data_IF_541887355096
#
_entry.id   IF_541887355096
#
_cell.length_a   1.000
_cell.length_b   1.000
_cell.length_c   1.000
_cell.angle_alpha   90.00
_cell.angle_beta   90.00
_cell.angle_gamma   90.00
#
_symmetry.space_group_name_H-M   'P 1'
#
loop_
_entity.id
_entity.type
_entity.pdbx_description
1 polymer ?
#
# COMPACT_ATOMS: atom_id res chain seq x y z
N UNK A 1 15.60 -17.15 49.80
CA UNK A 1 14.19 -17.26 48.69
C UNK A 1 14.33 -16.06 47.70
N UNK A 2 14.13 -16.39 46.59
CA UNK A 2 14.31 -15.41 44.79
C UNK A 2 15.83 -15.09 44.94
N UNK A 3 15.81 -15.86 43.89
CA UNK A 3 17.23 -15.97 42.76
C UNK A 3 15.45 -14.85 42.20
N UNK A 4 16.09 -13.32 41.11
CA UNK A 4 15.60 -12.96 39.72
C UNK A 4 16.62 -11.73 39.50
N UNK A 5 17.07 -11.39 38.47
CA UNK A 5 16.88 -10.76 37.11
C UNK A 5 18.04 -10.73 36.42
N UNK A 6 18.78 -12.23 35.83
CA UNK A 6 19.13 -11.87 34.63
C UNK A 6 18.17 -11.23 33.13
N UNK A 7 18.12 -10.22 32.79
CA UNK A 7 17.70 -9.52 31.89
C UNK A 7 18.12 -10.78 30.58
N UNK A 8 17.30 -11.27 30.30
CA UNK A 8 17.14 -12.40 28.72
C UNK A 8 17.07 -11.25 28.00
N UNK A 9 18.50 -10.63 26.93
CA UNK A 9 18.68 -10.07 26.01
C UNK A 9 18.39 -11.13 24.55
N UNK A 10 16.77 -11.05 24.77
CA UNK A 10 16.35 -11.42 23.46
C UNK A 10 16.94 -11.07 22.27
N UNK A 11 18.24 -11.65 22.03
CA UNK A 11 18.69 -11.20 20.39
C UNK A 11 17.89 -12.01 19.73
N UNK A 12 16.54 -11.12 18.85
CA UNK A 12 15.74 -11.62 17.72
C UNK A 12 17.11 -12.03 16.44
N UNK A 13 17.40 -13.28 16.35
CA UNK A 13 18.18 -14.02 15.96
C UNK A 13 17.00 -14.79 14.70
N UNK A 14 16.52 -13.91 13.83
CA UNK A 14 15.37 -15.11 13.12
C UNK A 14 15.69 -16.55 12.90
N UNK A 15 15.28 -17.12 13.15
CA UNK A 15 15.44 -18.82 12.68
C UNK A 15 15.59 -18.87 11.60
N UNK A 16 16.21 -19.36 11.00
CA UNK A 16 16.62 -19.54 9.26
C UNK A 16 15.91 -20.64 8.91
N UNK A 17 14.53 -20.63 8.48
CA UNK A 17 13.92 -22.22 8.34
C UNK A 17 14.68 -22.50 6.84
N UNK A 18 14.53 -24.07 6.86
CA UNK A 18 14.51 -24.49 6.04
C UNK A 18 13.84 -24.69 5.09
N UNK A 19 13.79 -24.59 3.44
CA UNK A 19 12.81 -24.25 2.25
C UNK A 19 11.56 -25.14 2.54
N UNK A 20 11.81 -26.42 3.17
CA UNK A 20 10.68 -26.91 3.88
C UNK A 20 9.66 -26.56 4.45
N UNK A 21 10.37 -26.39 6.03
CA UNK A 21 9.65 -25.60 6.62
C UNK A 21 9.08 -24.34 6.31
N UNK A 22 9.47 -23.40 5.00
CA UNK A 22 9.44 -22.20 4.61
C UNK A 22 7.51 -22.88 4.04
N UNK A 23 7.42 -23.41 3.03
CA UNK A 23 6.75 -24.02 2.24
C UNK A 23 5.45 -24.93 2.92
N UNK A 24 5.45 -24.88 4.16
CA UNK A 24 5.31 -25.97 5.11
C UNK A 24 4.38 -24.81 5.31
N UNK A 25 4.79 -23.92 5.93
CA UNK A 25 4.30 -22.78 6.86
C UNK A 25 3.61 -21.93 6.27
N UNK A 26 3.89 -21.69 4.73
CA UNK A 26 3.32 -20.86 3.33
C UNK A 26 1.53 -21.37 3.44
N UNK A 27 2.12 -22.83 2.96
CA UNK A 27 0.88 -23.95 2.16
C UNK A 27 -0.14 -24.02 3.65
N UNK A 28 -0.05 -23.52 5.18
CA UNK A 28 -0.73 -24.01 5.82
C UNK A 28 -1.69 -22.40 6.51
N UNK A 29 -1.24 -21.31 5.61
CA UNK A 29 -1.25 -19.95 5.57
C UNK A 29 -2.42 -19.98 5.13
N UNK A 30 -1.77 -20.35 3.72
CA UNK A 30 -3.31 -20.55 2.51
C UNK A 30 -4.00 -20.90 2.67
N UNK A 31 -4.06 -22.34 3.22
CA UNK A 31 -4.87 -23.28 4.05
C UNK A 31 -6.17 -22.83 4.84
N UNK A 32 -5.72 -21.73 5.97
CA UNK A 32 -6.40 -20.83 6.85
C UNK A 32 -7.29 -20.10 5.92
N UNK A 33 -6.31 -19.31 4.97
CA UNK A 33 -7.55 -18.13 4.18
C UNK A 33 -8.69 -19.18 3.23
N UNK A 34 -8.18 -20.24 2.81
CA UNK A 34 -9.38 -21.30 2.26
C UNK A 34 -10.87 -21.31 2.65
N UNK A 35 -10.21 -21.67 4.41
CA UNK A 35 -11.80 -21.61 4.84
C UNK A 35 -12.47 -20.34 5.08
N UNK A 36 -11.95 -19.10 4.53
CA UNK A 36 -12.87 -18.30 4.39
C UNK A 36 -13.18 -18.04 3.15
N UNK A 37 -12.98 -18.99 2.03
CA UNK A 37 -13.37 -18.52 0.65
C UNK A 37 -15.04 -18.31 0.75
N UNK A 38 -15.96 -17.20 -0.02
CA UNK A 38 -17.12 -16.78 -0.54
C UNK A 38 -16.60 -17.21 -2.05
N UNK A 39 -17.64 -18.05 -2.64
CA UNK A 39 -17.68 -18.72 -3.98
C UNK A 39 -18.39 -17.23 -4.58
N UNK A 40 -19.19 -16.42 -4.17
CA UNK A 40 -20.14 -15.19 -4.75
C UNK A 40 -18.72 -13.88 -5.04
N UNK A 41 -17.63 -13.88 -4.27
CA UNK A 41 -16.66 -12.66 -4.12
C UNK A 41 -15.82 -13.53 -5.16
N UNK A 42 -15.39 -15.33 -5.03
CA UNK A 42 -14.76 -15.75 -5.87
C UNK A 42 -14.83 -15.53 -7.19
N UNK A 43 -16.10 -15.50 -8.14
CA UNK A 43 -16.53 -15.04 -9.32
C UNK A 43 -16.40 -13.65 -9.13
N UNK A 44 -16.86 -12.76 -8.24
CA UNK A 44 -16.58 -11.13 -8.60
C UNK A 44 -15.77 -10.49 -8.92
N UNK A 45 -14.72 -10.51 -7.70
CA UNK A 45 -13.38 -10.10 -7.41
C UNK A 45 -12.60 -9.96 -8.67
N UNK A 46 -12.26 -11.11 -9.91
CA UNK A 46 -11.99 -11.05 -10.85
C UNK A 46 -11.96 -10.16 -11.93
N UNK A 47 -13.72 -9.64 -11.95
CA UNK A 47 -14.29 -8.98 -12.85
C UNK A 47 -13.99 -7.33 -11.76
N UNK A 48 -14.13 -6.92 -10.81
CA UNK A 48 -13.72 -5.82 -10.20
C UNK A 48 -12.38 -5.14 -10.02
N UNK A 49 -11.32 -6.08 -10.27
CA UNK A 49 -10.00 -5.86 -9.47
C UNK A 49 -9.14 -6.10 -11.29
N UNK A 50 -10.20 -6.30 -12.21
CA UNK A 50 -9.97 -5.85 -13.91
C UNK A 50 -9.01 -6.69 -14.37
N UNK A 51 -8.98 -8.39 -13.88
CA UNK A 51 -8.32 -9.39 -14.59
C UNK A 51 -8.04 -10.08 -15.95
N UNK A 52 -8.96 -9.27 -16.83
CA UNK A 52 -8.78 -9.84 -18.14
C UNK A 52 -7.86 -9.13 -18.78
N UNK A 53 -7.52 -9.89 -20.22
CA UNK A 53 -6.55 -9.47 -21.27
C UNK A 53 -6.15 -7.69 -21.44
N UNK A 54 -5.39 -7.91 -20.99
CA UNK A 54 -4.98 -5.83 -21.39
C UNK A 54 -5.38 -5.18 -20.43
N UNK A 55 -5.90 -5.65 -19.26
CA UNK A 55 -6.05 -4.66 -17.88
C UNK A 55 -5.49 -4.86 -16.85
N UNK A 56 -5.28 -3.49 -15.80
CA UNK A 56 -4.19 -3.65 -15.12
C UNK A 56 -4.33 -4.86 -14.07
N UNK A 57 -5.00 -5.67 -13.86
CA UNK A 57 -5.13 -6.91 -12.81
C UNK A 57 -4.66 -8.26 -13.73
N UNK A 58 -4.18 -7.86 -15.02
CA UNK A 58 -4.03 -9.27 -16.21
C UNK A 58 -3.69 -10.60 -15.19
N UNK A 59 -4.18 -11.17 -15.10
CA UNK A 59 -3.64 -13.17 -15.03
C UNK A 59 -3.53 -13.29 -13.25
N UNK A 60 -4.30 -12.00 -12.50
CA UNK A 60 -4.51 -11.99 -11.39
C UNK A 60 -5.64 -13.04 -10.57
N UNK A 61 -5.17 -14.19 -9.70
CA UNK A 61 -6.19 -14.62 -9.49
C UNK A 61 -6.63 -14.86 -7.85
N UNK A 62 -8.16 -14.72 -7.67
CA UNK A 62 -8.68 -14.71 -6.71
C UNK A 62 -9.46 -15.72 -5.95
N UNK A 63 -8.90 -15.97 -4.27
CA UNK A 63 -9.68 -17.07 -3.24
C UNK A 63 -11.10 -16.75 -3.44
N UNK A 64 -11.68 -15.24 -3.38
CA UNK A 64 -12.95 -14.97 -3.08
C UNK A 64 -12.81 -14.62 -1.33
N UNK A 65 -11.71 -14.34 -1.05
CA UNK A 65 -11.64 -13.89 0.12
C UNK A 65 -11.69 -12.24 0.97
N UNK A 66 -12.93 -12.14 1.51
CA UNK A 66 -12.61 -10.69 1.71
C UNK A 66 -11.86 -9.99 2.83
N UNK A 67 -11.37 -8.78 2.86
CA UNK A 67 -10.19 -8.10 3.34
C UNK A 67 -10.49 -8.16 4.90
N UNK A 68 -11.87 -8.24 5.18
CA UNK A 68 -11.75 -8.65 7.21
C UNK A 68 -11.09 -9.47 7.56
N UNK A 69 -11.24 -10.82 6.70
CA UNK A 69 -10.67 -11.92 7.35
C UNK A 69 -9.24 -12.38 6.63
N UNK A 70 -8.69 -11.80 5.50
CA UNK A 70 -7.32 -11.42 5.42
C UNK A 70 -6.42 -11.30 6.10
N UNK A 71 -6.95 -9.61 7.53
CA UNK A 71 -6.64 -9.21 7.93
C UNK A 71 -6.72 -10.10 9.55
N UNK A 72 -7.77 -11.25 9.67
CA UNK A 72 -7.70 -11.75 10.94
C UNK A 72 -6.38 -13.10 10.77
N UNK A 73 -6.12 -13.57 9.69
CA UNK A 73 -4.98 -14.15 9.43
C UNK A 73 -3.67 -13.62 9.52
N UNK A 74 -3.82 -12.80 9.09
CA UNK A 74 -2.98 -12.37 8.80
C UNK A 74 -1.83 -11.84 10.14
N UNK A 75 -2.62 -11.14 11.27
CA UNK A 75 -2.61 -10.68 12.53
C UNK A 75 -2.15 -11.86 13.26
N UNK A 76 -2.33 -13.38 13.07
CA UNK A 76 -2.03 -14.38 14.03
C UNK A 76 -0.28 -14.79 13.57
N UNK A 77 -0.68 -14.75 12.07
CA UNK A 77 0.73 -14.88 11.39
C UNK A 77 2.30 -13.79 11.57
N UNK A 78 1.46 -12.67 12.01
CA UNK A 78 3.05 -11.30 11.77
C UNK A 78 3.88 -11.90 12.87
N UNK A 79 4.16 -12.60 12.86
CA UNK A 79 5.79 -13.02 13.57
C UNK A 79 6.47 -14.04 12.67
N UNK A 80 5.65 -14.77 12.01
CA UNK A 80 6.45 -15.56 10.70
C UNK A 80 7.42 -14.61 10.36
N UNK A 81 8.85 -15.79 9.86
CA UNK A 81 10.00 -15.15 9.22
C UNK A 81 9.65 -14.39 7.65
N UNK A 82 10.91 -13.94 7.49
CA UNK A 82 10.61 -13.37 5.99
C UNK A 82 10.55 -14.45 4.89
N UNK A 83 11.25 -15.24 5.10
CA UNK A 83 10.63 -16.07 4.18
C UNK A 83 9.65 -16.74 3.91
N UNK A 84 8.60 -16.88 4.76
CA UNK A 84 7.22 -17.20 4.84
C UNK A 84 6.57 -15.90 3.76
N UNK A 85 6.84 -14.94 4.59
CA UNK A 85 5.86 -13.80 3.65
C UNK A 85 6.44 -13.44 1.93
N UNK A 86 7.50 -13.82 1.97
CA UNK A 86 7.83 -13.86 0.25
C UNK A 86 7.47 -14.91 -0.16
N UNK A 87 7.18 -16.06 0.34
CA UNK A 87 6.41 -17.44 -0.16
C UNK A 87 5.07 -17.16 -0.70
N UNK A 88 4.68 -16.47 0.34
CA UNK A 88 2.96 -15.82 -0.05
C UNK A 88 3.15 -14.69 -0.91
N UNK A 89 3.73 -14.17 -1.29
CA UNK A 89 4.17 -13.03 -2.04
C UNK A 89 4.06 -13.35 -3.44
N UNK A 90 4.99 -14.43 -3.34
CA UNK A 90 4.63 -15.37 -4.87
C UNK A 90 3.89 -16.51 -5.04
N UNK A 91 2.83 -16.34 -4.53
CA UNK A 91 1.19 -16.90 -4.57
C UNK A 91 1.08 -16.51 -5.67
N UNK A 92 0.49 -17.68 -7.04
CA UNK A 92 -0.77 -16.85 -7.57
C UNK A 92 -2.00 -16.45 -7.03
N UNK A 93 -2.23 -16.58 -6.03
CA UNK A 93 -3.73 -15.65 -5.52
C UNK A 93 -3.47 -14.70 -5.11
N UNK A 94 -4.26 -13.21 -5.01
CA UNK A 94 -4.08 -12.10 -4.54
C UNK A 94 -4.13 -11.83 -3.11
N UNK A 95 -5.01 -12.86 -3.00
CA UNK A 95 -5.14 -13.02 -0.72
C UNK A 95 -4.32 -13.23 -0.30
N UNK A 96 -3.09 -14.22 -0.54
CA UNK A 96 -2.02 -14.54 -0.23
C UNK A 96 -0.64 -13.75 -0.25
N UNK A 97 -1.08 -13.04 -1.24
CA UNK A 97 -0.06 -11.76 -1.64
C UNK A 97 -0.41 -10.67 -0.25
N UNK A 98 -2.01 -10.31 -0.50
CA UNK A 98 -2.70 -9.33 0.74
C UNK A 98 -2.26 -9.97 1.95
N UNK A 99 -1.92 -10.99 2.33
CA UNK A 99 -1.99 -11.30 3.81
C UNK A 99 -0.85 -11.53 4.43
N UNK A 100 0.09 -11.30 3.40
CA UNK A 100 1.65 -11.74 3.75
C UNK A 100 2.28 -9.69 3.98
N UNK A 101 1.50 -8.89 3.16
CA UNK A 101 1.56 -7.98 3.44
C UNK A 101 0.82 -7.02 4.36
N UNK A 102 0.04 -7.55 4.52
CA UNK A 102 -0.62 -7.03 5.82
C UNK A 102 -0.17 -7.69 7.34
N UNK A 103 0.77 -8.62 7.25
CA UNK A 103 1.35 -9.28 7.86
C UNK A 103 2.30 -8.66 8.41
N UNK A 104 3.68 -7.51 7.24
CA UNK A 104 4.12 -7.10 7.53
C UNK A 104 3.84 -5.61 8.15
N UNK A 105 2.41 -5.27 7.64
CA UNK A 105 1.89 -3.89 8.39
C UNK A 105 1.71 -4.33 9.87
N UNK A 106 1.16 -5.24 10.12
CA UNK A 106 0.89 -5.55 11.86
C UNK A 106 2.30 -5.79 12.35
N UNK A 107 3.41 -6.63 12.00
CA UNK A 107 4.57 -6.35 12.53
C UNK A 107 5.04 -5.06 12.49
N UNK A 108 5.53 -4.33 11.90
CA UNK A 108 6.29 -2.78 11.61
C UNK A 108 5.78 -2.21 12.75
N UNK A 109 4.35 -2.31 13.10
CA UNK A 109 3.50 -1.14 14.18
C UNK A 109 3.64 -1.91 15.77
N UNK A 110 4.76 -2.47 15.70
CA UNK A 110 5.09 -3.74 16.68
C UNK A 110 6.75 -3.41 17.01
N UNK A 111 7.81 -2.96 16.25
CA UNK A 111 9.43 -3.03 15.83
C UNK A 111 9.37 -1.61 16.44
N UNK A 112 10.71 -2.07 16.98
CA UNK A 112 11.66 -0.76 16.96
C UNK A 112 12.12 -0.36 15.47
N UNK A 113 13.34 0.98 15.37
CA UNK A 113 13.83 0.98 14.56
C UNK A 113 14.44 0.24 13.80
N UNK A 114 14.96 -0.83 14.19
CA UNK A 114 16.20 -1.91 13.43
C UNK A 114 14.93 -2.79 12.83
N UNK A 115 14.15 -3.20 13.29
CA UNK A 115 13.04 -4.01 12.76
C UNK A 115 12.38 -3.48 11.86
N UNK A 116 11.93 -2.33 11.67
CA UNK A 116 11.04 -1.46 10.55
C UNK A 116 11.47 -0.98 9.37
N UNK A 117 13.12 -0.69 9.83
CA UNK A 117 14.05 -0.62 8.59
C UNK A 117 14.31 -1.88 7.72
N UNK A 118 14.14 -3.22 8.32
CA UNK A 118 14.65 -4.48 7.57
C UNK A 118 12.93 -4.91 7.06
N UNK A 119 12.00 -4.30 7.73
CA UNK A 119 10.18 -4.76 6.85
C UNK A 119 10.21 -3.71 5.69
N UNK A 120 10.80 -2.29 5.50
CA UNK A 120 10.81 -1.45 4.72
C UNK A 120 11.89 -1.93 3.77
N UNK A 121 13.15 -2.44 3.61
CA UNK A 121 14.06 -3.07 2.90
C UNK A 121 13.75 -4.04 2.24
N UNK A 122 12.78 -5.42 2.98
CA UNK A 122 12.32 -6.32 2.56
C UNK A 122 10.63 -5.84 1.77
N UNK A 123 9.97 -4.85 2.01
CA UNK A 123 8.99 -4.47 1.11
C UNK A 123 9.46 -4.00 -0.36
N UNK A 124 10.40 -3.01 0.18
CA UNK A 124 11.02 -2.44 -1.60
C UNK A 124 11.80 -3.71 -2.51
N UNK A 125 12.32 -4.63 -1.85
CA UNK A 125 12.65 -5.85 -2.76
C UNK A 125 11.81 -6.52 -3.18
N UNK A 126 10.19 -6.55 -2.85
CA UNK A 126 9.46 -7.43 -3.52
C UNK A 126 8.39 -6.40 -4.27
N UNK A 127 8.62 -5.07 -4.64
CA UNK A 127 7.00 -4.77 -5.31
C UNK A 127 6.46 -5.22 -6.75
N UNK A 128 7.36 -5.75 -7.12
CA UNK A 128 7.62 -6.58 -8.74
C UNK A 128 5.61 -7.41 -8.27
N UNK A 129 5.60 -7.91 -6.92
CA UNK A 129 4.70 -8.52 -6.53
C UNK A 129 3.21 -8.09 -6.06
N UNK A 130 4.03 -6.61 -6.23
CA UNK A 130 2.59 -5.69 -5.32
C UNK A 130 1.72 -5.47 -6.57
N UNK A 131 0.84 -5.99 -7.24
CA UNK A 131 0.81 -5.73 -8.71
C UNK A 131 -0.28 -4.95 -8.84
N UNK A 132 -1.28 -4.57 -7.77
CA UNK A 132 -2.69 -4.16 -7.40
C UNK A 132 -3.30 -2.97 -6.78
N UNK A 133 -3.87 -2.57 -6.89
CA UNK A 133 -3.94 -0.95 -6.29
C UNK A 133 -4.60 -1.37 -4.80
N UNK A 134 -5.27 -2.51 -4.59
CA UNK A 134 -5.38 -2.33 -2.65
C UNK A 134 -4.03 -3.50 -1.80
N UNK A 135 -3.52 -3.77 -2.92
CA UNK A 135 -2.36 -4.64 -2.13
C UNK A 135 -1.53 -2.93 -2.13
N UNK A 136 -0.74 -2.59 -2.60
CA UNK A 136 -0.35 -0.70 -2.28
C UNK A 136 -0.96 -0.15 -1.27
N UNK A 137 -2.39 0.36 -1.51
CA UNK A 137 -3.39 1.26 -0.97
C UNK A 137 -3.00 0.89 0.53
N UNK A 138 -3.53 -0.71 0.94
CA UNK A 138 -3.80 -0.95 2.10
C UNK A 138 -2.35 -1.50 3.30
N UNK A 139 -0.82 -1.03 2.36
CA UNK A 139 0.48 -1.69 3.06
C UNK A 139 1.66 -0.27 2.94
N UNK A 140 1.55 0.58 1.91
CA UNK A 140 2.09 2.03 1.19
C UNK A 140 2.51 2.53 2.56
N UNK A 141 0.83 3.09 2.99
CA UNK A 141 1.05 4.13 3.83
C UNK A 141 1.48 3.39 5.18
N UNK A 142 1.49 2.48 6.01
CA UNK A 142 1.70 1.59 7.09
C UNK A 142 3.46 1.38 7.24
N UNK A 143 3.63 0.92 6.30
CA UNK A 143 5.37 0.81 6.05
C UNK A 143 6.13 1.53 5.59
N UNK A 144 6.10 2.24 4.01
CA UNK A 144 6.84 3.24 3.17
C UNK A 144 6.77 4.66 4.00
N UNK A 145 5.37 4.87 4.26
CA UNK A 145 4.90 6.27 4.91
C UNK A 145 5.48 6.65 6.29
N UNK A 146 4.96 5.41 6.96
CA UNK A 146 5.51 5.40 8.53
C UNK A 146 7.13 5.48 8.58
N UNK A 147 7.69 4.50 7.69
CA UNK A 147 9.40 4.42 7.77
C UNK A 147 9.80 5.90 7.37
N UNK A 148 9.13 6.71 6.49
CA UNK A 148 9.79 7.83 5.92
C UNK A 148 9.35 9.19 6.17
N UNK A 149 8.74 8.95 7.19
CA UNK A 149 8.24 10.34 7.96
C UNK A 149 9.06 10.67 8.21
N UNK A 150 9.68 10.65 9.33
CA UNK A 150 11.19 11.36 9.70
C UNK A 150 12.82 10.84 9.03
N UNK A 151 12.61 10.31 7.90
CA UNK A 151 14.04 9.75 7.27
C UNK A 151 14.08 10.37 5.49
N UNK A 152 14.99 10.92 5.13
CA UNK A 152 15.17 10.95 3.66
C UNK A 152 14.07 10.76 2.70
N UNK A 153 13.77 11.52 1.75
CA UNK A 153 12.23 10.91 0.79
C UNK A 153 12.97 10.80 -0.10
N UNK A 154 13.93 10.10 -0.57
CA UNK A 154 14.97 10.15 -2.17
C UNK A 154 14.23 8.90 -2.19
N UNK A 155 13.54 7.80 -1.62
CA UNK A 155 12.99 6.48 -2.43
C UNK A 155 11.58 7.26 -3.06
N UNK A 156 11.02 7.82 -2.58
CA UNK A 156 9.08 8.26 -2.93
C UNK A 156 9.66 8.89 -4.24
N UNK A 157 10.88 9.63 -4.78
CA UNK A 157 11.00 9.89 -6.15
C UNK A 157 11.59 8.87 -7.06
N UNK A 158 12.57 8.11 -6.45
CA UNK A 158 12.95 7.10 -7.16
C UNK A 158 11.37 5.95 -7.40
N UNK A 159 10.83 5.83 -7.23
CA UNK A 159 9.55 4.98 -7.30
C UNK A 159 8.78 5.56 -8.01
N UNK A 160 8.44 7.12 -8.04
CA UNK A 160 7.41 8.00 -9.15
C UNK A 160 8.39 7.67 -10.43
N UNK A 161 9.62 7.68 -10.55
CA UNK A 161 10.32 7.52 -11.86
C UNK A 161 10.34 6.22 -12.40
N UNK A 162 9.72 4.81 -11.92
CA UNK A 162 9.61 3.92 -12.12
C UNK A 162 8.96 3.68 -13.31
N UNK A 163 9.11 2.65 -14.23
CA UNK A 163 8.36 2.43 -15.39
C UNK A 163 6.84 1.67 -14.57
N UNK A 164 7.07 0.88 -13.26
CA UNK A 164 6.17 -0.02 -12.81
C UNK A 164 5.16 1.10 -12.41
N UNK A 165 3.79 0.62 -12.72
CA UNK A 165 2.31 1.61 -12.05
C UNK A 165 2.08 1.23 -10.76
N UNK A 166 2.54 0.32 -9.64
CA UNK A 166 2.67 -0.19 -8.67
C UNK A 166 3.53 0.75 -7.73
N UNK A 167 4.66 0.64 -8.33
CA UNK A 167 5.77 1.86 -7.68
C UNK A 167 5.72 2.71 -7.51
N UNK A 168 4.82 3.63 -8.78
CA UNK A 168 4.25 4.95 -8.88
C UNK A 168 3.52 5.07 -8.05
N UNK A 169 2.28 4.18 -7.61
CA UNK A 169 1.17 4.06 -6.50
C UNK A 169 1.94 4.82 -5.13
N UNK A 170 2.81 3.35 -5.05
CA UNK A 170 3.81 2.99 -3.80
C UNK A 170 4.09 4.32 -3.43
N UNK A 171 4.57 5.50 -4.04
CA UNK A 171 5.38 6.83 -3.89
C UNK A 171 4.37 7.89 -3.62
N UNK A 172 3.24 7.85 -4.22
CA UNK A 172 1.95 8.81 -3.72
C UNK A 172 1.23 8.03 -2.55
N UNK A 173 0.73 6.98 -2.56
CA UNK A 173 0.01 6.68 -1.58
C UNK A 173 0.44 6.19 -0.27
N UNK A 174 2.14 6.56 -0.19
CA UNK A 174 3.07 6.77 0.68
C UNK A 174 2.68 8.50 1.65
N UNK A 175 2.66 8.92 0.64
CA UNK A 175 2.31 10.54 0.94
C UNK A 175 1.45 10.75 1.83
N UNK A 176 0.22 9.65 2.21
CA UNK A 176 -0.73 9.76 3.09
C UNK A 176 -0.29 10.00 5.11
N UNK A 177 0.37 9.34 4.96
CA UNK A 177 1.13 9.47 6.23
C UNK A 177 1.70 10.79 6.50
N UNK A 178 2.44 11.01 5.40
CA UNK A 178 2.82 12.47 5.58
C UNK A 178 1.49 14.20 5.72
N UNK A 179 0.79 13.61 5.15
CA UNK A 179 -0.36 14.42 4.76
C UNK A 179 -0.90 14.38 6.44
N UNK A 180 -0.95 13.26 6.95
CA UNK A 180 -1.57 13.07 8.11
C UNK A 180 -1.06 13.75 9.09
N UNK A 181 0.10 14.07 9.06
CA UNK A 181 1.35 14.81 9.75
C UNK A 181 1.52 16.05 9.79
N UNK A 182 0.70 16.60 8.80
CA UNK A 182 0.49 18.14 8.28
C UNK A 182 1.69 18.64 7.73
N UNK A 183 2.34 17.58 6.75
CA UNK A 183 3.58 17.48 6.35
C UNK A 183 3.00 16.96 4.29
N UNK A 184 3.17 18.20 3.49
CA UNK A 184 2.46 18.09 2.33
C UNK A 184 3.52 17.94 0.82
N UNK A 185 4.95 18.32 1.55
CA UNK A 185 5.85 18.97 0.36
C UNK A 185 6.27 17.90 -1.02
N UNK A 186 6.14 16.18 -0.78
CA UNK A 186 5.85 15.56 -1.03
C UNK A 186 5.19 15.29 -2.53
N UNK A 187 3.28 15.34 -1.80
CA UNK A 187 2.69 14.99 -2.45
C UNK A 187 2.32 16.23 -3.53
N UNK A 188 2.50 17.75 -2.97
CA UNK A 188 2.93 18.69 -3.26
C UNK A 188 4.00 18.41 -5.29
N UNK A 189 4.93 18.35 -5.02
CA UNK A 189 5.89 17.58 -5.40
C UNK A 189 5.53 16.63 -6.69
N UNK A 190 5.28 15.91 -5.99
CA UNK A 190 4.67 14.41 -6.69
C UNK A 190 3.61 14.59 -7.70
N UNK A 191 2.60 15.73 -6.95
CA UNK A 191 1.33 16.12 -7.80
C UNK A 191 2.07 16.26 -9.36
N UNK A 192 2.84 17.54 -8.91
CA UNK A 192 3.41 18.04 -10.19
C UNK A 192 4.22 17.04 -10.82
N UNK A 193 4.83 16.46 -10.75
CA UNK A 193 5.65 15.48 -11.15
C UNK A 193 4.41 14.24 -12.13
N UNK A 194 3.65 14.05 -11.83
CA UNK A 194 2.83 12.82 -11.85
C UNK A 194 1.28 13.54 -12.50
N UNK A 195 1.40 14.90 -12.94
CA UNK A 195 0.00 15.63 -13.44
C UNK A 195 -0.50 15.14 -14.56
N UNK A 196 0.60 14.81 -15.74
CA UNK A 196 0.00 14.52 -16.57
C UNK A 196 -0.06 13.03 -17.10
N UNK A 197 0.10 11.93 -15.49
CA UNK A 197 0.03 10.56 -15.94
C UNK A 197 -0.96 9.97 -16.24
N UNK A 198 -1.02 9.38 -17.88
CA UNK A 198 -1.88 9.08 -18.71
C UNK A 198 -3.25 7.86 -17.80
N UNK A 199 -2.89 7.02 -16.64
CA UNK A 199 -3.17 5.83 -16.30
C UNK A 199 -3.90 6.67 -15.08
N UNK A 200 -5.52 5.94 -15.59
CA UNK A 200 -6.65 6.35 -14.88
C UNK A 200 -6.35 6.17 -12.73
N UNK A 201 -5.55 4.69 -12.92
CA UNK A 201 -5.34 4.43 -11.21
C UNK A 201 -4.35 5.44 -10.90
N UNK A 202 -3.49 5.73 -11.36
CA UNK A 202 -2.31 7.43 -10.80
C UNK A 202 -3.63 8.77 -10.72
N UNK A 203 -3.98 8.42 -11.90
CA UNK A 203 -4.63 10.27 -11.43
C UNK A 203 -5.98 10.24 -10.44
N UNK A 204 -6.11 8.94 -10.22
CA UNK A 204 -7.53 8.82 -9.11
C UNK A 204 -6.34 8.67 -7.56
N UNK A 205 -5.06 8.32 -7.54
CA UNK A 205 -4.04 8.16 -6.20
C UNK A 205 -3.99 9.50 -6.36
N UNK A 206 -3.34 10.64 -7.23
CA UNK A 206 -2.72 11.76 -6.95
C UNK A 206 -3.95 12.86 -6.58
N UNK A 207 -5.07 12.66 -7.65
CA UNK A 207 -6.47 13.25 -7.12
C UNK A 207 -7.01 12.74 -5.54
N UNK A 208 -6.36 11.52 -4.86
CA UNK A 208 -7.18 11.20 -3.73
C UNK A 208 -6.28 11.80 -2.47
N UNK A 209 -4.83 11.76 -3.03
CA UNK A 209 -3.73 12.23 -2.20
C UNK A 209 -4.13 14.15 -1.85
N UNK A 210 -4.30 14.57 -2.85
CA UNK A 210 -4.24 16.00 -2.92
C UNK A 210 -6.06 16.43 -2.15
N UNK A 211 -6.36 15.54 -2.46
CA UNK A 211 -7.92 15.74 -1.57
C UNK A 211 -7.78 15.24 -0.11
N UNK A 212 -6.68 14.54 0.56
CA UNK A 212 -6.47 14.09 1.54
C UNK A 212 -5.56 15.29 2.54
N UNK A 213 -5.09 16.18 1.50
CA UNK A 213 -4.35 17.72 2.14
C UNK A 213 -5.37 18.45 2.00
N UNK A 214 -6.01 18.80 1.00
CA UNK A 214 -7.39 19.64 1.33
C UNK A 214 -7.86 19.83 2.24
N UNK A 215 -8.20 18.56 2.92
CA UNK A 215 -9.51 18.34 4.05
C UNK A 215 -8.61 18.51 5.30
N UNK A 216 -7.21 19.05 5.08
CA UNK A 216 -6.20 20.30 6.32
C UNK A 216 -5.78 21.31 6.15
N UNK A 217 -6.30 21.43 4.53
CA UNK A 217 -5.35 23.16 4.27
C UNK A 217 -6.09 22.93 2.92
N UNK A 218 -7.56 23.41 2.88
CA UNK A 218 -7.83 23.60 1.75
C UNK A 218 -7.41 24.96 0.80
N UNK A 219 -6.74 26.04 1.41
CA UNK A 219 -6.13 27.13 0.60
C UNK A 219 -5.09 26.66 -0.13
N UNK A 220 -4.13 25.57 0.36
CA UNK A 220 -2.91 25.48 -0.37
C UNK A 220 -3.14 24.52 -1.47
N UNK A 221 -4.77 23.44 -1.15
CA UNK A 221 -4.95 22.92 -2.03
C UNK A 221 -5.65 24.12 -3.47
N UNK A 222 -6.11 24.83 -3.02
CA UNK A 222 -6.94 25.68 -4.52
C UNK A 222 -5.83 26.37 -4.92
N UNK A 223 -4.38 26.68 -4.32
CA UNK A 223 -3.41 27.42 -4.79
C UNK A 223 -2.72 26.48 -5.83
N UNK A 224 -2.84 25.04 -5.34
CA UNK A 224 -2.44 24.14 -6.07
C UNK A 224 -3.65 23.66 -7.45
N UNK A 225 -4.95 23.68 -7.47
CA UNK A 225 -5.97 23.98 -8.59
C UNK A 225 -5.92 24.83 -9.39
N UNK A 226 -5.61 26.42 -9.18
CA UNK A 226 -5.80 27.59 -10.01
C UNK A 226 -4.42 27.33 -10.62
N UNK A 227 -3.38 27.03 -10.22
CA UNK A 227 -2.11 26.67 -11.07
C UNK A 227 -1.89 25.55 -12.38
N UNK A 228 -3.33 24.96 -11.66
CA UNK A 228 -3.26 23.36 -12.78
C UNK A 228 -4.05 22.58 -13.25
N UNK A 229 -5.34 23.31 -12.95
CA UNK A 229 -6.56 22.71 -13.01
C UNK A 229 -7.18 22.54 -14.95
N UNK A 230 -6.44 23.51 -15.48
CA UNK A 230 -6.53 23.35 -16.90
C UNK A 230 -6.29 22.77 -17.95
N UNK A 231 -5.08 22.21 -17.17
CA UNK A 231 -4.22 20.72 -17.89
C UNK A 231 -4.01 19.69 -17.20
N UNK A 232 -4.75 19.46 -16.00
CA UNK A 232 -5.50 18.66 -15.17
C UNK A 232 -6.16 17.54 -15.75
N UNK A 233 -6.00 15.78 -15.59
CA UNK A 233 -6.93 15.18 -16.06
C UNK A 233 -8.14 15.38 -15.12
N UNK A 234 -9.20 14.74 -15.62
CA UNK A 234 -10.74 15.35 -14.91
C UNK A 234 -10.67 14.60 -14.38
N UNK A 235 -10.17 13.05 -14.13
CA UNK A 235 -10.46 12.46 -13.06
C UNK A 235 -9.84 12.91 -11.77
N UNK A 236 -8.39 13.17 -11.60
CA UNK A 236 -7.49 13.60 -10.69
C UNK A 236 -8.14 15.19 -10.76
N UNK A 237 -8.92 15.99 -10.70
CA UNK A 237 -9.43 17.34 -10.61
C UNK A 237 -10.36 16.83 -9.29
N UNK A 238 -11.37 15.99 -10.30
CA UNK A 238 -12.88 15.51 -9.57
C UNK A 238 -12.43 15.16 -8.19
N UNK A 239 -11.48 13.84 -8.40
CA UNK A 239 -11.06 13.70 -6.80
C UNK A 239 -10.65 14.49 -5.97
N UNK A 240 -9.80 15.76 -6.78
CA UNK A 240 -8.91 16.38 -5.70
C UNK A 240 -10.28 17.52 -4.95
N UNK A 241 -11.14 17.71 -5.63
CA UNK A 241 -12.41 18.56 -5.39
C UNK A 241 -13.82 17.94 -4.48
N UNK A 242 -13.53 16.81 -4.67
CA UNK A 242 -14.53 15.73 -4.16
C UNK A 242 -15.39 16.72 -2.70
N UNK A 243 -14.42 16.98 -1.52
CA UNK A 243 -15.47 17.65 -0.36
C UNK A 243 -15.40 19.13 -0.70
N UNK A 244 -14.95 19.75 -2.24
CA UNK A 244 -15.71 20.91 -2.26
C UNK A 244 -17.36 21.61 -2.49
N UNK A 245 -17.85 22.33 -1.45
CA UNK A 245 -19.18 22.78 -2.13
C UNK A 245 -19.08 22.54 -3.50
N UNK A 246 -21.07 22.44 -4.06
CA UNK A 246 -20.92 21.79 -5.42
C UNK A 246 -20.79 22.69 -6.18
N UNK A 247 -21.21 23.94 -5.74
CA UNK A 247 -20.98 25.54 -7.28
C UNK A 247 -18.99 25.35 -6.88
N UNK A 248 -18.35 25.36 -6.51
CA UNK A 248 -17.20 25.49 -6.45
C UNK A 248 -16.75 24.45 -7.02
N UNK A 249 -17.19 23.24 -6.84
CA UNK A 249 -16.89 22.06 -7.58
C UNK A 249 -17.00 22.67 -9.57
N UNK A 250 -18.23 22.92 -9.82
CA UNK A 250 -19.10 22.95 -11.08
C UNK A 250 -17.62 24.11 -11.69
N UNK A 251 -17.29 24.84 -10.67
CA UNK A 251 -16.73 26.28 -11.16
C UNK A 251 -15.23 25.21 -11.68
N UNK A 252 -14.46 24.90 -10.65
CA UNK A 252 -13.19 24.40 -11.27
C UNK A 252 -13.32 23.30 -12.75
N UNK A 253 -14.66 22.34 -12.49
CA UNK A 253 -14.80 21.36 -13.74
C UNK A 253 -15.22 22.51 -15.22
N UNK A 254 -15.45 23.45 -15.31
CA UNK A 254 -15.71 24.63 -16.52
C UNK A 254 -14.68 24.88 -16.96
N UNK A 255 -13.55 24.84 -16.39
CA UNK A 255 -12.64 25.60 -16.69
C UNK A 255 -11.07 23.94 -16.90
#
# INVERSE_FOLDING_TARGET
MKKKNEAVETVLCERVLSAEEVACISVQIQQELEAYIDPVKREYLPRFFKTGKGQYGEGDKFLGVVVPNTRQVAKQHKHEPFGVMAALLQSEWHECRLCALLMLVERFKKSDEKGKKEIYDFYLSQTGRINNWDLVDLSAPGIVGEYLKDKPRKDLYRLADSPLLWNQRIAVVSTYTLIKNGDFIDILALSERLLHHKHDLMQKAVGWMLREMGKRDKDLLVQFLEKHCRTMPRTMLRYAIEKFPEEERKEFMKR
#
